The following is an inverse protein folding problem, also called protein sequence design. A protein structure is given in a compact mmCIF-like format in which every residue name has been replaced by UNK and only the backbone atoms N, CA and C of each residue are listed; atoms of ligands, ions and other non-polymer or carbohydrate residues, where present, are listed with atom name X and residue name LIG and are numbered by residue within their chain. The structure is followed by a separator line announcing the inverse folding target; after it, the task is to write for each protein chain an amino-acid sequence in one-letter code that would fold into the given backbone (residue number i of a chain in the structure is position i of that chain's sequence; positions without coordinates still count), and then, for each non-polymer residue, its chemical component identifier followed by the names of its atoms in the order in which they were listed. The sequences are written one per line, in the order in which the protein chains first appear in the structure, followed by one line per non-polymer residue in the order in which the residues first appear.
data_IF_053227272568
#
_entry.id   IF_053227272568
#
_cell.length_a   1.000
_cell.length_b   1.000
_cell.length_c   1.000
_cell.angle_alpha   90.00
_cell.angle_beta   90.00
_cell.angle_gamma   90.00
#
_symmetry.space_group_name_H-M   'P 1'
#
loop_
_entity.id
_entity.type
_entity.pdbx_description
1 polymer ?
#
# COMPACT_ATOMS: atom_id res chain seq x y z
N UNK A 1 -18.52 -5.16 -24.88
CA UNK A 1 -17.50 -5.26 -24.87
C UNK A 1 -16.95 -3.72 -24.10
N UNK A 2 -16.42 -3.92 -22.97
CA UNK A 2 -16.03 -2.90 -22.18
C UNK A 2 -14.54 -2.56 -22.52
N UNK A 3 -13.94 -1.50 -22.43
CA UNK A 3 -12.84 -1.53 -22.74
C UNK A 3 -11.89 -1.71 -21.66
N UNK A 4 -11.11 -2.50 -21.47
CA UNK A 4 -10.11 -2.67 -20.36
C UNK A 4 -9.09 -1.18 -20.21
N UNK A 5 -8.90 -0.74 -19.77
CA UNK A 5 -7.88 0.10 -19.43
C UNK A 5 -8.09 -0.21 -18.51
N UNK A 6 -6.35 -0.73 -18.24
CA UNK A 6 -5.63 -1.00 -17.60
C UNK A 6 -4.75 -0.12 -17.03
N UNK A 7 -5.49 0.27 -15.72
CA UNK A 7 -4.22 1.29 -15.62
C UNK A 7 -3.19 1.67 -14.77
N UNK A 8 -2.43 1.53 -15.37
CA UNK A 8 -0.70 1.53 -15.09
C UNK A 8 -1.22 2.45 -13.84
N UNK A 9 -0.07 1.82 -12.44
CA UNK A 9 -0.07 2.57 -11.01
C UNK A 9 -0.08 4.24 -11.29
N UNK A 10 -0.76 4.83 -11.38
CA UNK A 10 0.00 6.43 -11.80
C UNK A 10 0.91 6.94 -10.75
N UNK A 11 1.43 6.38 -8.95
CA UNK A 11 1.84 6.19 -8.42
C UNK A 11 3.31 5.23 -9.16
N UNK A 12 4.01 5.22 -9.81
CA UNK A 12 5.57 4.37 -9.88
C UNK A 12 6.15 4.24 -8.66
N UNK A 13 6.63 3.01 -8.49
CA UNK A 13 7.48 2.54 -7.27
C UNK A 13 8.35 1.28 -7.35
N UNK A 14 9.03 1.17 -7.22
CA UNK A 14 10.11 0.09 -6.87
C UNK A 14 9.20 -1.20 -6.23
N UNK A 15 9.62 -2.60 -6.60
CA UNK A 15 8.83 -3.48 -5.82
C UNK A 15 10.09 -4.55 -4.72
N UNK A 16 10.24 -4.37 -3.49
CA UNK A 16 10.58 -4.79 -2.56
C UNK A 16 10.63 -6.53 -2.31
N UNK A 17 11.50 -7.05 -2.51
CA UNK A 17 11.61 -8.40 -2.15
C UNK A 17 11.53 -8.65 -0.87
N UNK A 18 11.39 -10.21 -0.12
CA UNK A 18 11.74 -10.28 1.50
C UNK A 18 13.28 -9.80 1.83
N UNK A 19 14.48 -10.06 0.87
CA UNK A 19 15.70 -9.88 1.04
C UNK A 19 16.02 -8.44 1.05
N UNK A 20 15.39 -7.60 0.34
CA UNK A 20 15.58 -6.59 0.05
C UNK A 20 14.40 -5.49 1.03
N UNK A 21 13.27 -5.75 1.42
CA UNK A 21 12.79 -5.46 2.65
C UNK A 21 13.91 -5.23 4.04
N UNK A 22 14.45 -6.60 4.56
CA UNK A 22 15.40 -6.85 5.42
C UNK A 22 16.35 -5.58 5.38
N UNK A 23 17.15 -5.76 3.93
CA UNK A 23 18.47 -4.47 3.63
C UNK A 23 17.54 -2.75 4.05
N UNK A 24 16.55 -2.98 3.41
CA UNK A 24 15.81 -1.75 3.25
C UNK A 24 15.27 -0.54 5.03
N UNK A 25 14.90 -1.98 5.66
CA UNK A 25 14.23 -1.79 7.12
C UNK A 25 15.59 -1.58 8.46
N UNK A 26 16.31 -3.13 7.97
CA UNK A 26 17.50 -2.81 9.18
C UNK A 26 17.01 -3.73 9.82
N UNK A 27 16.01 -4.40 9.24
CA UNK A 27 15.55 -5.43 10.36
C UNK A 27 15.31 -6.74 9.95
N UNK A 28 15.76 -7.87 11.03
CA UNK A 28 15.40 -9.25 10.75
C UNK A 28 14.39 -10.00 10.30
N UNK A 29 14.76 -10.93 9.63
CA UNK A 29 13.50 -11.41 8.17
C UNK A 29 11.97 -11.73 9.40
N UNK A 30 12.46 -12.03 10.92
CA UNK A 30 11.23 -12.50 11.66
C UNK A 30 10.42 -11.11 11.67
N UNK A 31 11.45 -10.04 11.85
CA UNK A 31 10.63 -8.50 12.40
C UNK A 31 9.43 -8.22 10.86
N UNK A 32 10.39 -8.43 9.90
CA UNK A 32 9.84 -8.15 9.05
C UNK A 32 8.67 -8.88 8.51
N UNK A 33 8.31 -10.07 8.68
CA UNK A 33 7.20 -10.94 8.82
C UNK A 33 6.46 -10.70 9.45
N UNK A 34 6.48 -10.30 10.73
CA UNK A 34 5.97 -8.92 11.82
C UNK A 34 5.33 -8.05 11.44
N UNK A 35 5.79 -7.25 10.75
CA UNK A 35 5.20 -6.26 10.09
C UNK A 35 4.05 -6.86 9.07
N UNK A 36 4.14 -7.41 8.39
CA UNK A 36 3.26 -8.13 7.43
C UNK A 36 1.92 -8.51 8.11
N UNK A 37 2.25 -9.52 9.04
CA UNK A 37 1.28 -10.11 9.89
C UNK A 37 0.57 -8.90 10.62
N UNK A 38 0.87 -8.00 11.13
CA UNK A 38 0.20 -6.41 11.89
C UNK A 38 0.13 -5.59 10.53
N UNK A 39 -0.45 -6.06 9.47
CA UNK A 39 -0.66 -4.92 8.35
C UNK A 39 0.09 -3.82 8.49
N UNK A 40 1.17 -3.55 8.61
CA UNK A 40 2.10 -2.17 8.98
C UNK A 40 2.86 -2.33 7.63
N UNK A 41 2.39 -3.22 6.78
CA UNK A 41 3.16 -3.19 5.29
C UNK A 41 2.10 -4.59 4.88
N UNK A 42 1.78 -4.35 3.68
CA UNK A 42 1.08 -5.11 2.28
C UNK A 42 2.11 -5.63 1.55
N UNK A 43 1.73 -6.67 0.83
CA UNK A 43 2.57 -6.98 -0.41
C UNK A 43 1.64 -7.91 -1.48
N UNK A 44 2.67 -8.43 -2.55
CA UNK A 44 1.11 -8.70 -3.51
C UNK A 44 2.66 -9.76 -4.04
N UNK A 45 1.64 -11.21 -4.69
CA UNK A 45 2.83 -12.24 -5.76
C UNK A 45 2.08 -11.97 -7.07
N UNK A 46 1.18 -10.96 -7.86
CA UNK A 46 0.80 -11.08 -8.83
C UNK A 46 2.14 -10.86 -9.77
N UNK A 47 3.21 -10.22 -9.07
CA UNK A 47 4.09 -10.37 -10.94
C UNK A 47 5.20 -11.51 -10.38
N UNK A 48 4.92 -12.29 -9.55
CA UNK A 48 5.71 -13.36 -9.45
C UNK A 48 6.29 -13.31 -8.28
N UNK A 49 7.39 -13.94 -7.46
CA UNK A 49 7.82 -13.38 -5.89
C UNK A 49 7.40 -12.78 -4.79
N UNK A 50 6.76 -12.36 -3.77
CA UNK A 50 6.32 -12.16 -3.21
C UNK A 50 7.23 -10.62 -2.71
N UNK A 51 6.90 -9.57 -3.08
CA UNK A 51 7.03 -8.24 -3.04
C UNK A 51 6.29 -6.74 -2.45
N UNK A 52 6.78 -5.73 -1.96
CA UNK A 52 6.25 -4.76 -1.13
C UNK A 52 6.48 -3.71 -2.01
N UNK A 53 5.57 -2.87 -2.37
CA UNK A 53 5.95 -1.08 -3.00
C UNK A 53 6.66 -0.35 -1.99
N UNK A 54 8.08 0.27 -2.21
CA UNK A 54 8.75 0.74 -1.74
C UNK A 54 8.27 1.81 -1.46
N UNK A 55 7.15 2.51 -2.05
CA UNK A 55 6.42 3.67 -1.63
C UNK A 55 6.29 4.00 -0.48
N UNK A 56 5.54 2.20 0.08
CA UNK A 56 5.25 2.35 1.88
C UNK A 56 6.37 2.78 2.53
N UNK A 57 7.57 2.41 2.33
CA UNK A 57 8.47 2.59 3.35
C UNK A 57 9.03 3.90 3.52
N UNK A 58 9.81 4.72 4.00
CA UNK A 58 9.69 6.36 4.83
C UNK A 58 10.86 6.04 5.67
N UNK A 59 12.57 6.84 5.45
CA UNK A 59 13.44 6.36 6.27
C UNK A 59 13.66 5.27 7.09
N UNK A 60 13.12 4.63 6.19
CA UNK A 60 13.70 3.21 6.72
C UNK A 60 12.75 2.30 7.47
N UNK A 61 11.50 2.52 7.48
CA UNK A 61 10.39 2.40 8.37
C UNK A 61 8.51 2.62 7.72
N UNK A 62 8.15 1.12 8.04
CA UNK A 62 6.47 1.95 7.24
C UNK A 62 6.04 3.09 7.21
N UNK A 63 5.35 4.01 6.45
CA UNK A 63 4.66 4.86 6.76
C UNK A 63 3.46 5.00 7.66
N UNK A 64 3.74 5.67 8.51
CA UNK A 64 2.98 5.34 9.96
C UNK A 64 1.35 5.37 9.73
N UNK A 65 0.78 6.09 8.84
CA UNK A 65 -0.38 5.81 8.48
C UNK A 65 -1.43 5.24 7.74
N UNK A 66 -0.23 4.24 6.83
CA UNK A 66 -0.17 3.10 6.43
C UNK A 66 -1.05 1.60 6.73
N UNK A 67 -1.15 1.25 8.21
CA UNK A 67 -1.37 0.54 8.83
C UNK A 67 -2.58 1.19 9.15
N UNK A 68 -3.44 1.73 9.57
CA UNK A 68 -4.50 2.40 9.84
C UNK A 68 -5.33 2.20 8.35
N UNK A 69 -4.82 2.71 7.51
CA UNK A 69 -5.49 2.91 6.47
C UNK A 69 -6.07 1.31 5.62
N UNK A 70 -4.74 0.50 5.47
CA UNK A 70 -4.90 -1.25 5.18
C UNK A 70 -6.05 -1.67 6.18
N UNK A 71 -6.10 -1.57 7.49
CA UNK A 71 -7.47 -1.94 8.12
C UNK A 71 -8.68 -1.82 7.83
N UNK A 72 -8.83 -0.15 7.34
CA UNK A 72 -10.41 0.39 6.80
C UNK A 72 -10.72 -0.19 5.58
N UNK A 73 -9.43 -0.44 4.96
CA UNK A 73 -9.83 -1.17 3.58
C UNK A 73 -9.90 -2.47 3.41
N UNK A 74 -9.28 -3.33 4.62
CA UNK A 74 -9.84 -4.81 4.94
C UNK A 74 -11.22 -5.02 5.52
N UNK A 75 -11.65 -4.31 6.50
CA UNK A 75 -12.67 -3.94 6.47
C UNK A 75 -14.06 -3.94 5.84
N UNK A 76 -13.48 -2.96 4.48
CA UNK A 76 -14.40 -2.85 3.44
C UNK A 76 -14.42 -3.67 2.38
N UNK A 77 -13.46 -5.00 2.99
CA UNK A 77 -13.20 -6.19 2.28
C UNK A 77 -12.45 -6.60 1.01
N UNK A 78 -11.30 -5.82 1.17
CA UNK A 78 -10.15 -5.29 -0.36
C UNK A 78 -9.36 -6.38 -0.01
N UNK A 79 -8.92 -7.11 -0.58
CA UNK A 79 -7.85 -7.81 -0.23
C UNK A 79 -6.69 -7.19 -0.85
N UNK A 80 -5.49 -7.64 0.11
CA UNK A 80 -3.90 -6.61 -0.04
C UNK A 80 -3.68 -6.29 -1.41
N UNK A 81 -3.81 -7.10 -2.63
CA UNK A 81 -3.89 -7.04 -3.96
C UNK A 81 -4.77 -5.23 -4.40
N UNK A 82 -6.04 -5.54 -3.86
CA UNK A 82 -6.83 -4.24 -4.31
C UNK A 82 -6.74 -3.31 -3.92
N UNK A 83 -5.92 -3.04 -2.48
CA UNK A 83 -5.53 -2.25 -1.07
C UNK A 83 -4.36 -1.69 -1.93
N UNK A 84 -3.54 -2.43 -2.58
CA UNK A 84 -2.41 -1.89 -2.95
C UNK A 84 -2.78 -1.04 -4.68
N UNK A 85 -3.52 -1.66 -5.35
CA UNK A 85 -4.45 -0.89 -6.69
C UNK A 85 -4.70 0.54 -6.06
N UNK A 86 -5.69 0.19 -5.08
CA UNK A 86 -6.54 1.95 -4.69
C UNK A 86 -5.31 2.60 -4.58
N UNK A 87 -4.46 2.25 -3.28
CA UNK A 87 -3.08 3.28 -3.27
C UNK A 87 -2.54 3.81 -4.06
N UNK A 88 -2.06 2.92 -4.99
CA UNK A 88 -1.41 3.41 -6.24
C UNK A 88 -2.02 4.32 -7.32
N UNK A 89 -3.15 4.11 -7.42
CA UNK A 89 -4.03 4.49 -8.44
C UNK A 89 -4.72 6.44 -8.24
N UNK A 90 -4.51 6.98 -9.05
CA UNK A 90 -5.42 8.36 -8.78
C UNK A 90 -6.97 7.83 -7.79
N UNK A 91 -7.34 9.08 -7.13
CA UNK A 91 -8.39 8.75 -6.59
C UNK A 91 -9.23 9.96 -6.49
N UNK A 92 -9.97 10.54 -7.98
CA UNK A 92 -10.61 11.50 -8.02
C UNK A 92 -11.76 12.35 -6.74
N UNK A 93 -12.13 11.86 -5.32
CA UNK A 93 -12.35 12.29 -4.54
C UNK A 93 -11.02 12.80 -3.30
N UNK A 94 -9.95 12.19 -3.81
CA UNK A 94 -8.30 12.59 -3.20
C UNK A 94 -7.98 13.51 -3.87
N UNK A 95 -8.18 13.38 -5.25
CA UNK A 95 -7.35 14.23 -6.58
C UNK A 95 -6.07 14.16 -6.78
N UNK A 96 -5.73 12.75 -5.86
CA UNK A 96 -4.53 12.14 -6.12
C UNK A 96 -4.04 11.05 -5.75
N UNK A 97 -3.17 10.05 -5.88
CA UNK A 97 -3.10 8.46 -5.34
C UNK A 97 -3.29 8.53 -3.62
N UNK A 98 -3.63 7.51 -2.98
CA UNK A 98 -4.00 8.08 -1.53
C UNK A 98 -2.79 7.68 -0.97
N UNK A 99 -1.48 7.22 -1.61
CA UNK A 99 -0.33 6.97 -1.10
C UNK A 99 0.43 8.40 -0.95
N UNK A 100 0.47 8.76 -2.45
CA UNK A 100 0.50 10.33 -2.17
C UNK A 100 -0.35 11.26 -1.02
N UNK A 101 -1.25 11.13 -1.07
CA UNK A 101 -2.00 12.14 -0.08
C UNK A 101 -1.25 11.23 1.58
N UNK A 102 -1.23 10.44 1.96
CA UNK A 102 -0.96 10.01 3.39
C UNK A 102 0.67 10.72 3.35
N UNK A 103 1.62 10.42 2.47
CA UNK A 103 3.29 10.88 2.35
C UNK A 103 2.95 12.30 2.92
N UNK A 104 1.67 13.19 2.13
CA UNK A 104 1.63 14.61 2.61
C UNK A 104 0.83 15.16 3.97
N UNK A 105 0.55 13.99 4.70
CA UNK A 105 0.16 14.00 5.78
C UNK A 105 -1.62 13.63 5.85
N UNK A 106 -2.10 13.46 4.72
CA UNK A 106 -3.57 13.66 4.34
C UNK A 106 -4.60 12.82 5.31
N UNK A 107 -4.30 11.73 6.05
CA UNK A 107 -4.65 10.62 6.74
C UNK A 107 -6.06 10.21 6.85
N UNK A 108 -7.02 11.82 7.33
CA UNK A 108 -7.84 11.67 7.85
C UNK A 108 -8.68 11.61 6.61
N UNK A 109 -8.35 12.42 5.29
CA UNK A 109 -8.97 12.64 4.01
C UNK A 109 -9.08 11.45 3.75
N UNK A 110 -7.85 10.20 3.18
CA UNK A 110 -7.63 8.79 2.79
C UNK A 110 -8.39 7.86 3.20
N UNK A 111 -8.54 7.91 4.62
CA UNK A 111 -9.83 7.49 5.77
C UNK A 111 -10.84 7.29 5.62
N UNK A 112 -11.43 8.94 5.38
CA UNK A 112 -12.79 8.89 4.77
C UNK A 112 -13.21 8.42 3.50
N UNK A 113 -12.41 8.50 2.66
CA UNK A 113 -12.75 8.11 1.47
C UNK A 113 -12.67 6.69 1.05
N UNK A 114 -11.84 5.40 2.06
CA UNK A 114 -11.71 4.24 2.28
C UNK A 114 -13.08 3.62 2.81
N UNK A 115 -13.22 4.64 4.17
CA UNK A 115 -14.79 4.14 4.64
C UNK A 115 -15.74 4.00 3.46
N UNK A 116 -15.79 4.80 2.46
CA UNK A 116 -17.14 4.77 1.42
C UNK A 116 -17.29 4.12 0.36
N UNK A 117 -15.69 3.08 0.54
CA UNK A 117 -15.85 2.19 -0.32
C UNK A 117 -16.54 0.18 -0.10
N UNK A 118 -17.12 0.52 1.37
CA UNK A 118 -17.25 -0.49 1.99
C UNK A 118 -18.88 -0.75 1.79
#
# INVERSE_FOLDING_TARGET
MAVVTNPSPATETAWLTMPELVEVLGEPLGRVRRLLDESQLIGSKRHGAFAVPAVFIVDGHPLPSLRGTIIVLHDAGFTDDEAIDWMLAPDDTIGVAPIEALRAGRKSEVRRVAQTLA
#
